data_IF_681360629085
#
_entry.id   IF_681360629085
#
_cell.length_a   1.000
_cell.length_b   1.000
_cell.length_c   1.000
_cell.angle_alpha   90.00
_cell.angle_beta   90.00
_cell.angle_gamma   90.00
#
_symmetry.space_group_name_H-M   'P 1'
#
loop_
_entity.id
_entity.type
_entity.pdbx_description
1 polymer ?
#
# COMPACT_ATOMS: atom_id res chain seq x y z
N UNK A 1 0.73 12.13 -9.64
CA UNK A 1 0.64 10.63 -9.41
C UNK A 1 0.86 9.77 -9.05
N UNK A 2 0.68 8.59 -8.53
CA UNK A 2 1.27 7.43 -7.58
C UNK A 2 1.47 6.51 -8.21
N UNK A 3 2.73 6.09 -8.70
CA UNK A 3 2.82 4.41 -9.32
C UNK A 3 3.53 3.74 -8.05
N UNK A 4 2.74 2.71 -8.30
CA UNK A 4 3.53 1.27 -7.28
C UNK A 4 4.12 0.01 -8.15
N UNK A 5 4.95 0.30 -7.87
CA UNK A 5 5.57 -1.27 -8.79
C UNK A 5 5.99 -2.87 -8.05
N UNK A 6 5.29 -3.23 -8.25
CA UNK A 6 5.74 -4.57 -7.26
C UNK A 6 6.86 -5.65 -7.61
N UNK A 7 7.75 -6.00 -6.83
CA UNK A 7 8.62 -6.37 -7.27
C UNK A 7 8.92 -7.76 -6.77
N UNK A 8 8.51 -8.50 -5.30
CA UNK A 8 8.44 -9.60 -5.24
C UNK A 8 7.19 -9.69 -3.70
N UNK A 9 6.68 -11.03 -4.03
CA UNK A 9 5.65 -11.20 -3.05
C UNK A 9 5.56 -12.95 -2.59
N UNK A 10 6.14 -12.28 -1.13
CA UNK A 10 6.23 -13.38 0.23
C UNK A 10 4.97 -14.08 0.42
N UNK A 11 4.20 -14.69 -0.19
CA UNK A 11 2.89 -15.56 0.44
C UNK A 11 3.29 -16.25 1.39
N UNK A 12 3.81 -17.10 2.31
CA UNK A 12 4.32 -17.49 3.62
C UNK A 12 4.04 -16.58 4.58
N UNK A 13 4.61 -15.10 4.43
CA UNK A 13 5.54 -14.39 5.53
C UNK A 13 3.92 -13.17 5.11
N UNK A 14 2.96 -13.26 3.85
CA UNK A 14 2.39 -12.02 3.44
C UNK A 14 2.39 -11.17 3.45
N UNK A 15 4.19 -10.86 2.81
CA UNK A 15 4.84 -9.29 2.65
C UNK A 15 5.19 -9.33 0.76
N UNK A 16 4.86 -8.19 1.12
CA UNK A 16 5.35 -7.42 -0.70
C UNK A 16 5.90 -6.18 -0.70
N UNK A 17 7.29 -6.67 -1.54
CA UNK A 17 8.11 -5.16 -1.86
C UNK A 17 7.74 -4.95 -2.84
N UNK A 18 8.01 -3.62 -3.02
CA UNK A 18 7.09 -2.29 -3.99
C UNK A 18 8.19 -1.47 -3.92
N UNK A 19 7.94 -0.75 -5.28
CA UNK A 19 8.51 0.24 -5.31
C UNK A 19 7.82 1.23 -5.59
N UNK A 20 8.09 2.82 -5.14
CA UNK A 20 6.91 3.92 -5.16
C UNK A 20 7.53 4.90 -5.78
N UNK A 21 6.62 5.62 -6.53
CA UNK A 21 7.16 6.80 -7.38
C UNK A 21 5.96 7.60 -7.09
N UNK A 22 6.20 8.47 -6.32
CA UNK A 22 4.94 9.66 -6.41
C UNK A 22 5.33 11.20 -6.89
N UNK A 23 4.46 11.26 -7.89
CA UNK A 23 4.57 12.84 -8.31
C UNK A 23 3.52 13.93 -8.18
N UNK A 24 4.12 15.12 -8.42
CA UNK A 24 3.80 16.36 -7.89
C UNK A 24 3.93 17.53 -9.19
N UNK A 25 2.77 17.66 -9.88
CA UNK A 25 2.81 18.04 -10.90
C UNK A 25 4.11 17.84 -11.97
N UNK A 26 4.10 16.48 -11.72
CA UNK A 26 5.37 15.77 -13.13
C UNK A 26 6.61 16.16 -12.53
N UNK A 27 7.05 16.25 -11.28
CA UNK A 27 8.18 16.27 -10.54
C UNK A 27 8.14 15.25 -9.42
N UNK A 28 9.26 14.26 -9.54
CA UNK A 28 9.36 13.43 -8.85
C UNK A 28 9.74 13.52 -7.23
N UNK A 29 8.69 13.63 -6.59
CA UNK A 29 8.90 14.14 -5.06
C UNK A 29 9.48 13.35 -3.56
N UNK A 30 8.63 11.89 -4.30
CA UNK A 30 9.46 10.71 -3.16
C UNK A 30 9.59 9.32 -4.59
N UNK A 31 10.59 8.95 -3.84
CA UNK A 31 11.12 7.60 -4.91
C UNK A 31 12.25 6.60 -4.17
N UNK A 32 11.15 5.53 -4.08
CA UNK A 32 11.61 4.17 -2.83
C UNK A 32 11.39 3.45 -2.57
N UNK A 33 11.92 2.22 -2.31
CA UNK A 33 10.93 1.03 -1.86
C UNK A 33 10.26 0.90 -0.12
N UNK A 34 9.28 0.13 -0.21
CA UNK A 34 8.54 0.01 0.78
C UNK A 34 8.08 -1.87 1.13
N UNK A 35 8.41 -2.10 2.43
CA UNK A 35 7.63 -3.54 2.79
C UNK A 35 6.60 -3.33 3.20
N UNK A 36 5.88 -3.90 3.02
CA UNK A 36 4.23 -4.22 3.24
C UNK A 36 3.98 -5.31 3.83
N UNK A 37 3.21 -5.23 4.49
CA UNK A 37 2.22 -6.50 5.23
C UNK A 37 0.76 -6.69 4.19
N UNK A 38 0.57 -7.63 3.66
CA UNK A 38 -0.92 -8.02 3.18
C UNK A 38 -2.01 -8.16 4.18
N UNK A 39 -3.01 -7.57 4.78
CA UNK A 39 -3.94 -8.09 5.36
C UNK A 39 -4.33 -9.24 4.27
N UNK A 40 -5.03 -10.41 5.62
CA UNK A 40 -6.34 -11.05 4.66
C UNK A 40 -7.30 -10.40 4.64
N UNK A 41 -8.23 -10.57 3.16
CA UNK A 41 -9.33 -10.12 2.96
C UNK A 41 -10.22 -9.64 3.94
N UNK A 42 -11.04 -10.89 4.81
CA UNK A 42 -11.61 -10.95 6.26
C UNK A 42 -11.29 -9.83 7.16
N UNK A 43 -9.49 -9.69 6.86
CA UNK A 43 -9.34 -8.74 8.03
C UNK A 43 -9.01 -7.10 7.71
N UNK A 44 -8.75 -6.68 6.50
CA UNK A 44 -8.86 -5.59 5.46
C UNK A 44 -10.49 -5.10 5.32
N UNK A 45 -11.70 -6.00 5.38
CA UNK A 45 -12.96 -5.31 5.67
C UNK A 45 -13.30 -5.19 7.19
N UNK A 46 -13.07 -5.45 7.61
CA UNK A 46 -13.15 -5.19 9.34
C UNK A 46 -12.19 -3.88 9.63
N UNK A 47 -11.02 -3.53 9.06
CA UNK A 47 -10.52 -2.46 9.43
C UNK A 47 -10.81 -0.67 9.04
N UNK A 48 -11.64 -1.47 7.84
CA UNK A 48 -12.12 -0.25 6.59
C UNK A 48 -13.41 0.19 7.22
N UNK A 49 -14.79 -0.92 8.04
CA UNK A 49 -15.66 -0.58 8.39
C UNK A 49 -15.29 0.32 9.86
N UNK A 50 -14.01 0.40 10.37
CA UNK A 50 -13.52 1.06 11.72
C UNK A 50 -13.37 2.52 11.12
N UNK A 51 -12.79 2.57 9.66
CA UNK A 51 -13.02 4.13 9.29
C UNK A 51 -13.59 4.73 8.49
N UNK A 52 -15.04 4.39 8.64
CA UNK A 52 -15.72 5.00 7.71
C UNK A 52 -16.93 5.65 8.40
N UNK A 53 -16.56 5.04 9.85
CA UNK A 53 -17.64 5.88 11.88
C UNK A 53 -16.96 6.87 12.00
N UNK A 54 -15.80 7.26 11.18
CA UNK A 54 -15.29 8.24 11.63
C UNK A 54 -15.13 9.57 10.77
N UNK A 55 -15.99 9.35 9.76
CA UNK A 55 -16.13 10.35 8.81
C UNK A 55 -17.42 11.08 8.93
N UNK A 56 -18.05 10.81 9.83
CA UNK A 56 -19.74 11.54 9.75
C UNK A 56 -19.23 12.48 10.88
#
# INVERSE_FOLDING_TARGET
EARVTLREVDKEKKRILVDTVCTVRGKVVLDGEAKLMVAKRAQAEASNESKTVAAE
#
